data_IF_419762808881
#
_entry.id   IF_419762808881
#
_cell.length_a   1.000
_cell.length_b   1.000
_cell.length_c   1.000
_cell.angle_alpha   90.00
_cell.angle_beta   90.00
_cell.angle_gamma   90.00
#
_symmetry.space_group_name_H-M   'P 1'
#
loop_
_entity.id
_entity.type
_entity.pdbx_description
1 polymer ?
#
# COMPACT_ATOMS: atom_id res chain seq x y z
N UNK A 1 12.34 -0.59 -13.81
CA UNK A 1 13.13 -1.55 -12.54
C UNK A 1 13.98 -1.64 -12.61
N UNK A 2 14.77 -1.60 -11.73
CA UNK A 2 16.31 -2.28 -12.14
C UNK A 2 16.83 -3.19 -11.03
N UNK A 3 17.27 -4.63 -12.30
CA UNK A 3 17.42 -5.44 -11.62
C UNK A 3 19.22 -5.59 -11.24
N UNK A 4 19.22 -5.35 -10.01
CA UNK A 4 20.39 -5.95 -9.97
C UNK A 4 21.00 -7.61 -9.38
N UNK A 5 21.76 -8.41 -10.31
CA UNK A 5 22.32 -9.19 -10.08
C UNK A 5 23.47 -8.92 -9.01
N UNK A 6 23.23 -9.65 -7.56
CA UNK A 6 24.38 -9.75 -6.55
C UNK A 6 25.55 -11.46 -7.17
N UNK A 7 26.18 -10.73 -7.52
CA UNK A 7 27.30 -11.62 -7.91
C UNK A 7 27.19 -12.37 -6.67
N UNK A 8 27.02 -13.99 -6.51
CA UNK A 8 26.91 -14.57 -5.34
C UNK A 8 25.92 -14.96 -4.45
N UNK A 9 25.68 -16.56 -5.46
CA UNK A 9 24.29 -17.21 -4.66
C UNK A 9 22.85 -16.52 -4.07
N UNK A 10 22.39 -17.36 -4.78
CA UNK A 10 20.81 -17.39 -4.77
C UNK A 10 20.00 -16.51 -3.74
N UNK A 11 19.71 -15.23 -4.67
CA UNK A 11 18.67 -14.41 -4.30
C UNK A 11 18.37 -12.73 -5.57
N UNK A 12 17.34 -12.88 -6.09
CA UNK A 12 17.22 -11.63 -6.66
C UNK A 12 16.76 -10.78 -5.75
N UNK A 13 17.56 -9.86 -5.25
CA UNK A 13 16.99 -8.96 -4.35
C UNK A 13 16.52 -7.46 -4.53
N UNK A 14 14.90 -8.05 -5.21
CA UNK A 14 13.88 -7.03 -5.58
C UNK A 14 14.05 -5.87 -4.54
N UNK A 15 14.35 -4.73 -5.07
CA UNK A 15 14.40 -3.81 -3.90
C UNK A 15 12.73 -3.10 -4.24
N UNK A 16 11.78 -3.69 -3.04
CA UNK A 16 10.72 -3.18 -2.77
C UNK A 16 10.63 -2.04 -2.77
N UNK A 17 10.12 -1.30 -4.11
CA UNK A 17 10.09 0.35 -3.95
C UNK A 17 8.60 0.17 -4.88
N UNK A 18 7.48 0.64 -3.74
CA UNK A 18 6.22 1.16 -4.32
C UNK A 18 5.85 2.61 -4.25
N UNK A 19 6.02 3.31 -5.14
CA UNK A 19 6.05 5.06 -4.21
C UNK A 19 5.40 5.47 -5.50
N UNK A 20 3.97 6.14 -5.42
CA UNK A 20 3.41 7.29 -5.53
C UNK A 20 4.50 8.64 -5.80
N UNK A 21 5.29 8.92 -7.21
CA UNK A 21 5.94 10.12 -7.16
C UNK A 21 5.78 11.43 -7.02
N UNK A 22 4.21 11.60 -6.87
CA UNK A 22 4.09 12.99 -6.29
C UNK A 22 2.23 12.49 -5.52
N UNK A 23 2.39 13.52 -4.08
CA UNK A 23 0.72 13.36 -3.68
C UNK A 23 -0.47 13.41 -4.71
N UNK A 24 -0.21 14.49 -5.76
CA UNK A 24 -1.33 14.78 -6.69
C UNK A 24 -1.75 13.44 -7.63
N UNK A 25 -0.41 12.79 -7.63
CA UNK A 25 -0.69 11.33 -9.04
C UNK A 25 -1.57 10.60 -7.79
N UNK A 26 -1.50 10.22 -6.15
CA UNK A 26 -1.89 9.32 -5.28
C UNK A 26 -3.67 10.12 -5.28
N UNK A 27 -3.67 11.41 -5.08
CA UNK A 27 -5.02 12.07 -4.94
C UNK A 27 -5.83 11.85 -6.22
N UNK A 28 -5.13 11.77 -7.42
CA UNK A 28 -6.06 11.56 -8.59
C UNK A 28 -6.26 9.80 -8.67
N UNK A 29 -5.48 8.81 -7.97
CA UNK A 29 -5.86 7.51 -8.19
C UNK A 29 -6.71 7.18 -7.16
N UNK A 30 -6.86 8.14 -5.94
CA UNK A 30 -7.83 7.80 -4.52
C UNK A 30 -8.95 8.15 -5.35
N UNK A 31 -9.17 9.06 -6.30
CA UNK A 31 -11.02 9.43 -6.81
C UNK A 31 -11.02 8.60 -7.85
N UNK A 32 -10.19 8.26 -8.67
CA UNK A 32 -10.47 6.97 -10.12
C UNK A 32 -10.59 5.72 -9.85
N UNK A 33 -10.28 5.84 -8.64
CA UNK A 33 -9.89 4.03 -8.23
C UNK A 33 -10.73 3.80 -6.95
N UNK A 34 -10.04 4.10 -5.75
CA UNK A 34 -10.72 3.65 -4.69
C UNK A 34 -11.40 4.34 -4.20
N UNK A 35 -12.12 5.63 -4.26
CA UNK A 35 -13.37 5.80 -3.80
C UNK A 35 -14.68 5.40 -4.76
N UNK A 36 -14.64 4.66 -6.15
CA UNK A 36 -15.48 4.07 -6.49
C UNK A 36 -15.43 2.69 -6.07
N UNK A 37 -14.59 1.96 -5.87
CA UNK A 37 -14.60 0.74 -5.25
C UNK A 37 -14.92 0.37 -3.52
N UNK A 38 -14.92 1.52 -3.11
CA UNK A 38 -15.14 1.73 -1.61
C UNK A 38 -16.67 1.84 -1.67
N UNK A 39 -17.20 2.37 -2.42
CA UNK A 39 -18.76 2.66 -2.44
C UNK A 39 -19.50 1.35 -2.88
N UNK A 40 -18.82 0.40 -3.89
CA UNK A 40 -19.11 -0.54 -4.21
C UNK A 40 -18.72 -2.19 -2.91
N UNK A 41 -17.76 -1.41 -1.85
CA UNK A 41 -17.65 -2.33 -0.81
C UNK A 41 -18.91 -2.28 0.47
N UNK A 42 -19.05 -2.80 1.24
CA UNK A 42 -20.24 -2.95 2.68
C UNK A 42 -19.09 -1.67 3.20
N UNK A 43 -19.61 -1.12 4.19
CA UNK A 43 -19.11 -0.21 4.91
C UNK A 43 -18.65 -1.06 6.06
N UNK A 44 -18.84 -2.04 6.74
CA UNK A 44 -18.29 -2.61 7.59
C UNK A 44 -16.75 -3.13 7.63
N UNK A 45 -15.91 -2.06 6.90
CA UNK A 45 -14.36 -1.96 7.28
C UNK A 45 -13.66 -2.91 7.00
N UNK A 46 -14.23 -4.27 6.20
CA UNK A 46 -13.68 -4.86 5.36
C UNK A 46 -12.02 -4.70 4.30
N UNK A 47 -11.12 -4.94 5.17
CA UNK A 47 -9.62 -4.08 4.80
C UNK A 47 -10.04 -4.90 3.32
N UNK A 48 -9.46 -3.61 1.77
CA UNK A 48 -9.90 -3.85 0.91
C UNK A 48 -8.40 -4.93 0.56
N UNK A 49 -8.57 -6.23 0.11
CA UNK A 49 -7.62 -6.72 0.44
C UNK A 49 -7.98 -7.72 -1.62
N UNK A 50 -6.64 -7.71 -2.02
CA UNK A 50 -6.53 -8.58 -3.40
C UNK A 50 -7.61 -9.33 -3.74
N UNK A 51 -8.06 -10.55 -2.77
CA UNK A 51 -8.97 -11.45 -2.83
C UNK A 51 -10.52 -10.24 -3.19
N UNK A 52 -10.89 -9.56 -1.82
CA UNK A 52 -12.13 -8.78 -2.07
C UNK A 52 -12.10 -8.17 -3.22
N UNK A 53 -10.73 -7.39 -3.94
CA UNK A 53 -10.88 -6.25 -5.06
C UNK A 53 -11.29 -7.20 -6.48
N UNK A 54 -10.65 -8.66 -6.71
CA UNK A 54 -10.48 -9.61 -7.65
C UNK A 54 -11.66 -10.35 -7.61
N UNK A 55 -12.17 -10.30 -6.57
CA UNK A 55 -14.33 -10.68 -5.98
C UNK A 55 -15.09 -9.91 -7.04
N UNK A 56 -15.03 -8.33 -6.77
CA UNK A 56 -15.68 -7.67 -7.68
C UNK A 56 -15.15 -7.82 -9.62
N UNK A 57 -14.71 -8.29 -10.00
CA UNK A 57 -14.37 -8.47 -11.09
C UNK A 57 -13.80 -8.38 -11.60
N UNK A 58 -12.63 -8.80 -12.60
CA UNK A 58 -10.95 -8.21 -13.39
C UNK A 58 -11.23 -7.00 -14.39
N UNK A 59 -12.70 -6.72 -14.54
CA UNK A 59 -12.78 -5.72 -15.70
C UNK A 59 -13.39 -4.09 -15.09
N UNK A 60 -13.28 -4.01 -13.72
CA UNK A 60 -14.33 -3.41 -13.32
C UNK A 60 -13.53 -2.18 -12.33
N UNK A 61 -12.04 -2.72 -11.66
CA UNK A 61 -11.36 -2.37 -10.72
C UNK A 61 -9.81 -2.32 -10.64
N UNK A 62 -9.70 -2.39 -11.90
CA UNK A 62 -8.51 -2.72 -12.47
C UNK A 62 -7.41 -1.78 -11.50
N UNK A 63 -6.38 -2.25 -10.28
CA UNK A 63 -5.26 -1.59 -9.43
C UNK A 63 -4.44 -0.85 -10.61
N UNK A 64 -3.49 -0.19 -10.08
CA UNK A 64 -2.71 0.23 -10.88
C UNK A 64 -1.40 -0.93 -11.14
N UNK A 65 -0.52 -1.04 -12.63
CA UNK A 65 0.30 -2.16 -12.12
C UNK A 65 1.32 -2.40 -11.21
N UNK A 66 1.43 -0.82 -10.46
CA UNK A 66 2.74 -1.15 -9.65
C UNK A 66 2.04 -1.95 -8.36
N UNK A 67 0.29 -1.61 -7.93
CA UNK A 67 -0.11 -2.26 -6.54
C UNK A 67 -0.15 -3.62 -7.54
N UNK A 68 -0.66 -3.87 -8.34
CA UNK A 68 -0.91 -5.47 -8.76
C UNK A 68 0.74 -6.35 -8.52
N UNK A 69 1.46 -5.56 -9.10
CA UNK A 69 3.17 -6.20 -8.83
C UNK A 69 3.39 -6.49 -7.61
N UNK A 70 3.37 -5.50 -6.45
CA UNK A 70 3.19 -6.09 -5.18
C UNK A 70 2.52 -6.46 -4.78
N UNK A 71 1.16 -7.12 -4.61
CA UNK A 71 0.34 -8.26 -4.72
C UNK A 71 1.40 -9.36 -5.29
N UNK A 72 2.07 -9.31 -6.42
CA UNK A 72 2.56 -10.73 -6.83
C UNK A 72 3.94 -10.96 -6.45
N UNK A 73 4.93 -10.02 -5.33
CA UNK A 73 6.25 -9.99 -4.96
C UNK A 73 6.31 -10.22 -3.42
N UNK A 74 4.79 -9.99 -2.76
CA UNK A 74 4.80 -10.00 -1.41
C UNK A 74 4.70 -11.34 -1.00
N UNK A 75 4.22 -12.49 -1.40
CA UNK A 75 4.39 -14.20 -0.50
C UNK A 75 5.97 -14.42 -0.72
N UNK A 76 6.74 -13.67 -1.83
CA UNK A 76 7.99 -14.37 -1.95
C UNK A 76 9.08 -13.78 -1.10
N UNK A 77 8.93 -12.56 -0.70
CA UNK A 77 9.68 -11.72 0.15
C UNK A 77 10.11 -12.59 1.29
N UNK A 78 11.29 -13.32 1.78
CA UNK A 78 11.57 -13.54 2.49
C UNK A 78 12.81 -12.93 3.53
N UNK A 79 12.96 -11.64 2.87
CA UNK A 79 14.25 -10.68 3.23
C UNK A 79 14.20 -10.20 4.27
N UNK A 80 14.85 -9.75 5.49
CA UNK A 80 14.58 -8.64 6.74
C UNK A 80 14.87 -7.46 6.40
N UNK A 81 14.97 -6.73 5.58
CA UNK A 81 15.08 -5.49 5.25
C UNK A 81 14.38 -4.30 6.22
N UNK A 82 14.99 -3.30 6.34
CA UNK A 82 13.80 -2.30 6.75
C UNK A 82 12.75 -1.37 5.64
N UNK A 83 11.70 -2.32 5.56
CA UNK A 83 10.43 -1.61 4.40
C UNK A 83 10.16 -0.25 5.27
N UNK A 84 9.88 0.83 4.67
CA UNK A 84 9.32 1.91 5.09
C UNK A 84 7.96 2.09 4.45
N UNK A 85 6.91 2.60 4.92
CA UNK A 85 5.43 2.87 4.48
C UNK A 85 5.33 4.39 4.85
N UNK A 86 5.10 5.37 3.67
CA UNK A 86 4.83 6.42 3.61
C UNK A 86 3.50 6.70 3.50
N UNK A 87 2.53 7.29 4.65
CA UNK A 87 1.27 7.37 4.44
C UNK A 87 0.92 8.80 4.07
N UNK A 88 1.83 9.84 4.69
CA UNK A 88 1.66 11.33 4.22
C UNK A 88 2.81 12.01 3.69
N UNK A 89 3.41 12.24 2.86
CA UNK A 89 4.52 12.96 2.26
C UNK A 89 4.50 13.61 0.72
N UNK A 90 5.94 13.92 0.87
CA UNK A 90 5.50 14.59 -1.05
C UNK A 90 4.90 13.05 -2.39
N UNK A 91 5.71 11.70 -1.47
CA UNK A 91 5.48 10.49 -1.82
C UNK A 91 4.69 9.61 -1.25
N UNK A 92 4.08 8.95 -1.31
CA UNK A 92 2.99 7.89 -0.53
C UNK A 92 3.39 6.54 -1.08
N UNK A 93 3.96 5.55 -0.44
CA UNK A 93 3.80 3.87 -0.89
C UNK A 93 4.99 3.41 0.27
N UNK A 94 5.26 2.01 -0.44
CA UNK A 94 6.31 1.37 0.21
C UNK A 94 7.66 1.40 -0.29
N UNK A 95 8.80 1.61 0.52
CA UNK A 95 10.27 1.68 0.02
C UNK A 95 10.88 1.38 1.20
N UNK A 96 11.99 0.59 0.20
CA UNK A 96 13.28 0.28 1.22
C UNK A 96 14.82 1.20 1.47
N UNK A 97 14.69 2.30 0.46
CA UNK A 97 14.97 3.08 -0.25
C UNK A 97 15.46 4.69 0.84
N UNK A 98 16.73 4.86 1.58
CA UNK A 98 16.42 5.86 2.39
C UNK A 98 16.41 7.42 1.72
N UNK A 99 17.03 7.21 0.57
CA UNK A 99 17.14 8.55 -0.34
C UNK A 99 15.27 8.51 -1.19
N UNK A 100 14.46 7.92 -1.01
CA UNK A 100 13.09 8.19 -1.17
C UNK A 100 12.54 8.26 -0.24
N UNK A 101 12.41 7.72 1.08
CA UNK A 101 11.59 7.96 2.11
C UNK A 101 12.27 9.28 3.05
N UNK A 102 13.09 9.76 2.99
CA UNK A 102 13.70 10.57 4.02
C UNK A 102 13.10 12.22 3.33
N UNK A 103 13.57 12.59 2.54
CA UNK A 103 12.88 13.73 1.57
C UNK A 103 11.28 13.70 1.47
N UNK A 104 10.88 12.64 0.89
CA UNK A 104 9.42 12.19 1.15
C UNK A 104 8.42 13.16 2.26
N UNK A 105 9.22 12.81 3.58
CA UNK A 105 8.65 12.91 5.13
C UNK A 105 9.02 14.34 5.64
N UNK A 106 10.50 14.40 5.30
CA UNK A 106 11.60 15.49 5.99
C UNK A 106 11.14 16.62 5.43
N UNK A 107 10.70 17.28 6.43
CA UNK A 107 9.98 19.28 6.01
C UNK A 107 8.22 19.23 5.22
N UNK A 108 7.66 18.20 4.91
CA UNK A 108 6.53 17.76 4.60
C UNK A 108 5.12 17.69 5.59
N UNK A 109 4.82 18.73 5.27
CA UNK A 109 3.26 19.15 7.21
C UNK A 109 3.02 17.88 7.66
N UNK A 110 2.88 17.88 8.62
CA UNK A 110 2.45 16.32 9.23
C UNK A 110 2.83 15.18 8.42
N UNK A 111 4.20 14.94 7.57
CA UNK A 111 4.93 13.69 7.48
C UNK A 111 4.32 12.31 8.11
N UNK A 112 4.00 11.58 7.81
CA UNK A 112 3.64 10.13 8.26
C UNK A 112 4.10 9.04 8.01
N UNK A 113 4.66 8.17 8.70
CA UNK A 113 5.92 6.84 8.13
C UNK A 113 5.80 5.68 9.25
N UNK A 114 6.20 5.37 9.03
CA UNK A 114 6.25 3.86 10.24
C UNK A 114 7.83 2.96 9.16
N UNK A 115 8.10 1.92 10.17
CA UNK A 115 8.90 0.98 9.42
C UNK A 115 8.75 -0.22 9.70
N UNK A 116 8.61 -1.33 9.15
CA UNK A 116 8.60 -2.68 9.53
C UNK A 116 9.43 -3.75 9.07
N UNK A 117 9.57 -4.81 9.18
CA UNK A 117 10.84 -5.84 8.85
C UNK A 117 10.42 -6.74 7.68
N UNK A 118 9.23 -6.85 7.03
CA UNK A 118 9.23 -7.74 5.89
C UNK A 118 8.04 -7.13 5.00
N UNK A 119 7.72 -7.18 3.76
CA UNK A 119 7.21 -6.47 2.85
C UNK A 119 5.38 -7.05 3.29
N UNK A 120 5.49 -8.00 4.11
CA UNK A 120 3.76 -8.53 3.99
C UNK A 120 3.40 -7.75 5.10
N UNK A 121 4.21 -7.42 6.07
CA UNK A 121 3.80 -6.29 7.25
C UNK A 121 3.55 -4.79 6.47
N UNK A 122 4.72 -4.69 5.74
CA UNK A 122 4.35 -3.38 4.56
C UNK A 122 3.29 -2.94 4.64
N UNK A 123 2.99 -4.17 3.33
CA UNK A 123 1.91 -4.13 2.60
C UNK A 123 0.18 -4.23 3.51
N UNK A 124 0.30 -5.02 4.71
CA UNK A 124 -0.88 -5.42 5.18
C UNK A 124 -0.92 -3.39 5.89
N UNK A 125 0.26 -2.76 6.21
CA UNK A 125 -0.26 -1.75 6.50
C UNK A 125 -0.66 -0.44 5.56
N UNK A 126 -0.06 -0.84 4.21
CA UNK A 126 -0.40 -0.03 3.17
C UNK A 126 -1.79 -0.54 2.78
N UNK A 127 -2.22 -1.64 2.83
CA UNK A 127 -4.20 -1.82 2.64
C UNK A 127 -4.76 -1.62 3.40
N UNK A 128 -4.54 -1.74 4.83
CA UNK A 128 -4.97 -0.86 6.05
C UNK A 128 -5.11 0.96 5.89
N UNK A 129 -4.27 1.37 5.14
CA UNK A 129 -4.58 2.50 5.35
C UNK A 129 -5.49 2.75 4.02
N UNK A 130 -5.23 2.21 3.45
CA UNK A 130 -6.68 2.48 1.98
C UNK A 130 -7.69 1.95 2.46
N UNK A 131 -7.76 1.23 3.03
CA UNK A 131 -9.28 0.85 3.54
C UNK A 131 -9.96 1.92 4.53
N UNK A 132 -8.95 2.46 5.61
CA UNK A 132 -8.97 3.44 6.43
C UNK A 132 -9.65 4.95 5.31
N UNK A 133 -8.90 5.03 4.69
CA UNK A 133 -9.41 5.97 3.70
C UNK A 133 -10.70 5.98 2.76
N UNK A 134 -10.96 4.35 2.20
CA UNK A 134 -12.75 4.32 2.17
C UNK A 134 -13.32 4.19 2.46
N UNK A 135 -13.35 3.68 3.84
CA UNK A 135 -14.29 4.16 5.03
C UNK A 135 -14.35 5.22 5.21
N UNK A 136 -13.53 6.19 5.67
CA UNK A 136 -13.56 8.09 5.58
C UNK A 136 -14.38 8.45 3.90
N UNK A 137 -14.03 8.02 3.47
CA UNK A 137 -14.95 8.14 2.09
C UNK A 137 -16.41 7.65 2.27
N UNK A 138 -16.61 6.73 2.38
CA UNK A 138 -18.07 6.28 2.59
C UNK A 138 -18.89 6.87 3.66
N UNK A 139 -18.29 7.34 4.49
CA UNK A 139 -19.03 8.18 5.77
C UNK A 139 -18.95 9.68 5.43
N UNK A 140 -18.20 9.92 4.29
CA UNK A 140 -17.74 11.22 3.99
C UNK A 140 -18.23 11.45 2.42
N UNK A 141 -19.17 10.71 1.79
CA UNK A 141 -18.72 10.90 -0.03
C UNK A 141 -18.73 12.42 -0.36
N UNK A 142 -19.22 13.73 -0.30
CA UNK A 142 -18.77 14.82 -0.19
C UNK A 142 -17.51 15.17 -0.14
N UNK A 143 -16.64 14.69 0.44
CA UNK A 143 -14.85 15.42 0.54
C UNK A 143 -14.18 14.85 -0.69
N UNK A 144 -13.28 15.50 -0.76
CA UNK A 144 -12.34 15.50 -1.86
C UNK A 144 -11.18 14.78 -0.99
N UNK A 145 -9.89 13.93 -2.18
CA UNK A 145 -9.13 13.24 -1.52
C UNK A 145 -8.07 13.82 -0.34
N UNK A 146 -7.73 15.05 -0.54
CA UNK A 146 -7.00 15.52 0.35
C UNK A 146 -7.78 15.82 1.68
N UNK A 147 -8.97 15.93 1.82
CA UNK A 147 -9.78 16.12 2.99
C UNK A 147 -9.83 14.44 3.78
N UNK A 148 -10.38 13.23 2.73
CA UNK A 148 -10.07 12.09 3.01
C UNK A 148 -8.73 12.05 3.98
N UNK A 149 -7.36 12.05 3.40
CA UNK A 149 -6.31 11.80 3.74
C UNK A 149 -5.84 12.72 5.14
N UNK A 150 -6.02 14.23 5.27
CA UNK A 150 -5.99 14.62 6.15
C UNK A 150 -7.18 14.21 7.33
N UNK A 151 -8.36 13.55 7.21
CA UNK A 151 -8.65 13.15 8.54
C UNK A 151 -8.68 12.05 8.42
N UNK A 152 -7.38 10.79 7.74
CA UNK A 152 -7.04 9.62 7.92
C UNK A 152 -5.99 10.08 8.83
N UNK A 153 -4.98 11.03 9.28
CA UNK A 153 -3.86 11.22 9.46
C UNK A 153 -3.78 10.41 11.63
N UNK A 154 -4.64 10.72 12.13
CA UNK A 154 -4.77 10.61 13.26
C UNK A 154 -4.67 9.35 13.88
N UNK A 155 -5.34 8.18 12.62
CA UNK A 155 -5.88 6.84 12.85
C UNK A 155 -5.08 6.22 12.18
N UNK A 156 -3.59 6.88 11.53
CA UNK A 156 -2.26 6.06 10.74
C UNK A 156 -2.04 4.72 11.93
N UNK A 157 -1.30 3.77 11.36
CA UNK A 157 -0.48 3.01 11.91
C UNK A 157 1.02 4.13 12.30
N UNK A 158 0.70 3.66 13.77
CA UNK A 158 2.36 4.00 14.94
C UNK A 158 3.05 3.28 14.82
N UNK A 159 4.17 3.35 15.65
CA UNK A 159 5.54 2.03 16.14
C UNK A 159 5.24 0.87 16.66
N UNK A 160 3.89 1.40 17.85
CA UNK A 160 3.76 0.29 18.70
C UNK A 160 2.43 -0.55 17.96
N UNK A 161 1.50 -0.07 17.15
CA UNK A 161 0.82 -1.13 16.39
C UNK A 161 1.27 -1.84 15.24
N UNK A 162 2.35 -1.25 14.43
CA UNK A 162 2.55 -1.63 13.20
C UNK A 162 2.45 -3.06 12.47
N UNK A 163 2.58 -4.40 13.49
CA UNK A 163 2.20 -5.14 13.39
C UNK A 163 0.92 -5.88 14.01
N UNK A 164 0.04 -5.09 14.56
CA UNK A 164 -1.30 -5.50 14.77
C UNK A 164 -1.96 -5.84 13.41
N UNK A 165 -1.45 -5.60 12.15
CA UNK A 165 -2.44 -6.02 10.97
C UNK A 165 -1.95 -7.62 10.73
N UNK A 166 -2.56 -8.35 11.06
CA UNK A 166 -1.62 -9.33 10.14
C UNK A 166 -1.78 -9.54 8.51
N UNK A 167 -0.03 -10.14 8.29
CA UNK A 167 0.03 -10.18 7.17
C UNK A 167 -0.89 -10.76 6.03
N UNK A 168 -1.20 -10.79 4.87
CA UNK A 168 -2.14 -10.84 3.83
C UNK A 168 -1.44 -12.36 3.55
N UNK A 169 -1.46 -13.11 4.24
CA UNK A 169 -1.15 -14.19 3.60
C UNK A 169 -2.10 -15.02 2.68
N UNK A 170 -1.36 -14.59 1.51
CA UNK A 170 -2.01 -15.32 0.27
C UNK A 170 -1.97 -16.93 0.17
N UNK A 171 -3.07 -17.72 -0.11
CA UNK A 171 -2.56 -18.47 -0.60
C UNK A 171 -2.52 -18.82 -2.03
N UNK A 172 -1.60 -19.10 -1.96
CA UNK A 172 -0.42 -19.11 -3.17
C UNK A 172 -1.65 -19.91 -4.43
N UNK A 173 -2.40 -19.44 -4.86
CA UNK A 173 -2.70 -20.16 -5.99
C UNK A 173 -1.97 -20.10 -6.85
N UNK A 174 -1.27 -21.15 -6.51
CA UNK A 174 -0.09 -21.17 -8.14
C UNK A 174 -0.82 -21.73 -9.07
N UNK A 175 -0.32 -20.51 -10.18
CA UNK A 175 -1.35 -20.24 -11.42
C UNK A 175 -0.96 -21.81 -12.49
N UNK A 176 -0.09 -22.75 -11.84
CA UNK A 176 0.77 -23.81 -12.38
C UNK A 176 0.47 -25.54 -11.73
N UNK A 177 -1.39 -25.27 -11.13
CA UNK A 177 -1.78 -26.76 -11.32
C UNK A 177 -3.34 -26.32 -11.77
N UNK A 178 -2.89 -26.28 -12.96
CA UNK A 178 -4.03 -26.37 -13.77
C UNK A 178 -3.17 -27.52 -15.29
#
# INVERSE_FOLDING_TARGET
MNFIEVAGGHGWLYEATFVWSAEAAFRAWMREVLFPIAEGIDANGTPLTGPSLHAHGPGQYALPHSLQFLEEVVPVDGSRCDHHVIFNGEQIGITTNSDVWQPAVNGYANGRRISVRTLQHAHANLWHFFALLGRIHVQHPQWNPLRVLTAALPSLPTRENRYTWAPLIYPVVSPWNV
#
